data_IF_271679865992
#
_entry.id   IF_271679865992
#
_cell.length_a   1.000
_cell.length_b   1.000
_cell.length_c   1.000
_cell.angle_alpha   90.00
_cell.angle_beta   90.00
_cell.angle_gamma   90.00
#
_symmetry.space_group_name_H-M   'P 1'
#
loop_
_entity.id
_entity.type
_entity.pdbx_description
1 polymer ?
#
# COMPACT_ATOMS: atom_id res chain seq x y z
N UNK A 1 11.28 1.01 10.75
CA UNK A 1 11.26 -0.08 11.01
C UNK A 1 11.64 -0.95 9.51
N UNK A 2 11.30 -0.56 8.14
CA UNK A 2 12.60 -0.73 7.18
C UNK A 2 13.99 -0.46 6.95
N UNK A 3 14.07 0.76 7.31
CA UNK A 3 15.25 1.29 7.13
C UNK A 3 16.37 0.92 8.53
N UNK A 4 15.58 0.56 9.52
CA UNK A 4 16.63 0.25 10.84
C UNK A 4 16.86 -1.22 10.63
N UNK A 5 16.00 -2.03 9.80
CA UNK A 5 16.43 -3.76 9.41
C UNK A 5 17.79 -3.42 8.85
N UNK A 6 17.26 -2.43 7.47
CA UNK A 6 18.70 -2.45 6.71
C UNK A 6 19.74 -2.38 7.50
N UNK A 7 19.82 -0.95 8.01
CA UNK A 7 20.92 -0.43 8.72
C UNK A 7 21.47 -1.32 10.07
N UNK A 8 20.22 -2.13 10.64
CA UNK A 8 21.59 -3.27 11.24
C UNK A 8 22.07 -4.58 10.65
N UNK A 9 22.19 -4.24 9.08
CA UNK A 9 22.52 -5.34 8.32
C UNK A 9 21.13 -6.63 8.49
N UNK A 10 20.08 -6.78 7.94
CA UNK A 10 18.84 -7.48 8.28
C UNK A 10 19.02 -7.61 6.80
N UNK A 11 18.45 -8.44 6.76
CA UNK A 11 19.06 -9.89 5.47
C UNK A 11 17.50 -10.09 4.72
N UNK A 12 16.87 -9.43 4.91
CA UNK A 12 15.63 -9.00 3.89
C UNK A 12 15.86 -9.21 2.25
N UNK A 13 15.90 -9.37 1.46
CA UNK A 13 16.34 -9.71 -0.07
C UNK A 13 15.41 -8.84 -0.65
N UNK A 14 14.42 -8.76 -0.35
CA UNK A 14 12.93 -8.09 -0.83
C UNK A 14 12.69 -6.97 0.90
N UNK A 15 12.03 -5.96 0.15
CA UNK A 15 11.29 -4.93 1.24
C UNK A 15 10.11 -5.47 0.87
N UNK A 16 9.08 -5.55 1.88
CA UNK A 16 7.86 -5.51 1.83
C UNK A 16 7.47 -4.73 2.67
N UNK A 17 5.93 -3.65 2.31
CA UNK A 17 5.13 -3.18 2.53
C UNK A 17 3.78 -3.43 2.57
N UNK A 18 3.01 -3.77 3.95
CA UNK A 18 1.45 -3.51 3.96
C UNK A 18 1.19 -2.55 3.69
N UNK A 19 -0.14 -2.09 3.54
CA UNK A 19 -0.59 -0.73 3.38
C UNK A 19 -2.30 -0.21 2.73
N UNK A 20 -2.77 0.21 3.83
CA UNK A 20 -4.34 0.46 3.70
C UNK A 20 -4.92 2.13 3.57
N UNK A 21 -5.12 2.57 2.34
CA UNK A 21 -6.32 3.73 2.14
C UNK A 21 -7.19 3.81 3.01
N UNK A 22 -7.56 4.69 3.92
CA UNK A 22 -8.70 5.02 4.74
C UNK A 22 -9.00 3.33 5.60
N UNK A 23 -8.04 2.84 6.30
CA UNK A 23 -8.38 2.08 7.47
C UNK A 23 -9.71 2.04 8.10
N UNK A 24 -10.71 0.97 8.20
CA UNK A 24 -11.56 2.19 9.19
C UNK A 24 -11.02 1.87 10.48
N UNK A 25 -11.90 3.18 11.14
CA UNK A 25 -11.61 2.75 12.50
C UNK A 25 -12.67 2.35 12.93
N UNK A 26 -12.54 1.88 14.67
CA UNK A 26 -13.30 1.08 14.98
C UNK A 26 -13.28 -0.54 14.70
N UNK A 27 -12.23 -1.37 13.86
CA UNK A 27 -12.48 -2.64 13.05
C UNK A 27 -12.24 -3.64 13.75
N UNK A 28 -11.04 -3.21 15.18
CA UNK A 28 -11.02 -4.02 16.10
C UNK A 28 -11.59 -4.01 17.41
N UNK A 29 -12.10 -3.03 17.43
CA UNK A 29 -13.46 -2.54 18.92
C UNK A 29 -14.69 -2.98 18.95
N UNK A 30 -14.72 -4.25 19.59
CA UNK A 30 -16.14 -4.83 20.06
C UNK A 30 -17.06 -3.50 19.71
N UNK A 31 -18.02 -3.95 19.27
CA UNK A 31 -19.47 -3.14 19.22
C UNK A 31 -19.33 -2.04 18.72
N UNK A 32 -17.99 -1.96 17.92
CA UNK A 32 -18.25 -0.04 17.57
C UNK A 32 -17.81 -0.32 16.39
N UNK A 33 -18.79 0.95 15.60
CA UNK A 33 -18.96 1.30 14.44
C UNK A 33 -18.02 1.59 13.53
N UNK A 34 -17.88 0.85 12.14
CA UNK A 34 -16.86 1.32 11.02
C UNK A 34 -16.57 2.28 10.73
N UNK A 35 -16.05 3.40 10.85
CA UNK A 35 -15.85 4.75 9.85
C UNK A 35 -14.87 4.62 9.17
N UNK A 36 -15.16 5.61 7.82
CA UNK A 36 -14.35 6.23 7.23
C UNK A 36 -14.67 7.37 6.40
N UNK A 37 -13.34 8.55 6.09
CA UNK A 37 -13.68 9.46 5.66
C UNK A 37 -14.29 9.91 4.30
N UNK A 38 -14.40 8.99 3.42
CA UNK A 38 -14.89 9.14 2.42
C UNK A 38 -14.18 10.41 1.31
N UNK A 39 -12.55 9.95 1.71
CA UNK A 39 -11.42 10.91 0.83
C UNK A 39 -10.55 10.00 -0.16
N UNK A 40 -10.33 11.16 -1.17
CA UNK A 40 -10.17 10.80 -2.59
C UNK A 40 -8.56 10.52 -1.85
N UNK A 41 -7.33 9.40 -2.24
CA UNK A 41 -6.00 9.15 -2.31
C UNK A 41 -5.54 10.19 -3.10
N UNK A 42 -6.14 10.62 -4.11
CA UNK A 42 -5.13 11.32 -5.38
C UNK A 42 -5.35 12.92 -4.92
N UNK A 43 -6.56 13.23 -4.46
CA UNK A 43 -7.14 14.65 -3.90
C UNK A 43 -6.04 15.27 -2.55
N UNK A 44 -5.59 13.25 -2.21
CA UNK A 44 -4.30 13.90 -1.03
C UNK A 44 -3.19 13.95 -1.27
N UNK A 45 -2.89 14.74 -2.59
CA UNK A 45 -1.73 14.81 -3.31
C UNK A 45 -1.04 13.34 -3.49
N UNK A 46 -1.89 12.25 -3.48
CA UNK A 46 -1.18 10.76 -3.57
C UNK A 46 -0.01 10.41 -2.31
N UNK A 47 -0.50 11.04 -1.19
CA UNK A 47 0.61 10.69 -0.09
C UNK A 47 0.28 9.38 -0.08
N UNK A 48 -0.25 8.50 0.04
CA UNK A 48 -0.79 7.15 -0.09
C UNK A 48 0.63 6.34 -0.49
N UNK A 49 0.58 6.78 -1.98
CA UNK A 49 1.27 6.18 -2.77
C UNK A 49 2.52 6.34 -2.99
N UNK A 50 3.10 8.00 -2.66
CA UNK A 50 4.40 8.17 -2.09
C UNK A 50 5.22 7.61 -1.03
N UNK A 51 4.42 6.94 0.35
CA UNK A 51 4.67 6.79 1.14
C UNK A 51 4.83 5.49 0.70
N UNK A 52 4.57 4.65 0.11
CA UNK A 52 5.07 3.05 -0.06
C UNK A 52 5.95 3.56 -1.69
N UNK A 53 6.05 3.87 -2.41
CA UNK A 53 7.25 4.33 -3.08
C UNK A 53 8.72 4.81 -1.85
N UNK A 54 8.25 5.51 -1.17
CA UNK A 54 9.75 5.79 -0.12
C UNK A 54 10.29 4.62 0.55
N UNK A 55 9.83 3.48 0.17
CA UNK A 55 9.87 1.92 1.21
C UNK A 55 11.07 1.57 0.26
N UNK A 56 10.79 1.68 -1.04
CA UNK A 56 11.64 1.33 -1.80
C UNK A 56 13.26 1.65 -1.50
N UNK A 57 14.24 0.13 -1.60
CA UNK A 57 15.64 0.57 -1.91
C UNK A 57 16.57 0.50 -3.07
N UNK A 58 16.88 1.55 -3.62
CA UNK A 58 17.33 1.44 -4.63
C UNK A 58 18.17 -0.42 -5.26
N UNK A 59 18.73 -1.19 -4.43
CA UNK A 59 18.99 -2.15 -5.05
C UNK A 59 18.34 -3.39 -4.24
N UNK A 60 17.05 -3.12 -4.32
CA UNK A 60 16.25 -4.26 -3.72
C UNK A 60 14.80 -3.99 -4.13
N UNK A 61 14.13 -5.50 -4.29
CA UNK A 61 12.85 -5.61 -5.15
C UNK A 61 11.61 -4.59 -3.73
N UNK A 62 10.47 -3.90 -4.48
CA UNK A 62 9.46 -3.80 -3.54
C UNK A 62 8.29 -4.63 -3.56
N UNK A 63 7.99 -5.65 -2.48
CA UNK A 63 6.64 -6.08 -2.44
C UNK A 63 5.37 -5.59 -1.95
N UNK A 64 4.64 -4.76 -2.39
CA UNK A 64 3.27 -4.45 -1.88
C UNK A 64 2.52 -6.15 -1.24
N UNK A 65 2.70 -6.61 -0.23
CA UNK A 65 2.22 -7.68 -0.02
C UNK A 65 0.65 -7.75 0.74
N UNK A 66 0.34 -6.60 1.10
CA UNK A 66 -1.44 -6.44 1.28
C UNK A 66 -1.70 -4.69 0.92
N UNK A 67 -2.24 -4.60 0.05
CA UNK A 67 -3.17 -3.30 0.10
C UNK A 67 -4.63 -3.34 -0.35
N UNK A 68 -5.29 -2.41 0.04
CA UNK A 68 -6.83 -1.84 -0.30
C UNK A 68 -7.06 -0.47 -0.20
N UNK A 69 -7.94 0.06 -0.65
CA UNK A 69 -9.12 1.04 -0.53
C UNK A 69 -10.05 0.22 0.35
N UNK A 70 -10.10 0.58 1.36
CA UNK A 70 -11.24 -0.23 2.73
C UNK A 70 -12.65 0.25 2.38
N UNK A 71 -13.37 -0.57 2.03
CA UNK A 71 -15.02 -0.79 1.75
C UNK A 71 -15.45 0.15 3.07
N UNK A 72 -16.33 1.09 2.16
CA UNK A 72 -17.38 2.02 1.86
C UNK A 72 -16.42 3.52 1.38
N UNK A 73 -15.47 3.41 1.13
CA UNK A 73 -15.04 4.25 0.40
C UNK A 73 -15.31 4.63 -1.15
N UNK A 74 -15.56 5.83 -1.16
CA UNK A 74 -16.43 5.94 -2.67
C UNK A 74 -15.17 5.84 -3.72
N UNK A 75 -14.16 6.27 -3.43
CA UNK A 75 -12.92 6.11 -4.34
C UNK A 75 -12.40 5.26 -4.71
N UNK A 76 -12.46 4.00 -4.01
CA UNK A 76 -12.00 2.58 -3.83
C UNK A 76 -11.32 2.74 -5.37
N UNK A 77 -11.39 2.71 -6.06
CA UNK A 77 -11.69 2.26 -7.31
C UNK A 77 -10.18 2.99 -7.90
N UNK A 78 -9.59 3.82 -6.85
CA UNK A 78 -8.30 4.87 -7.44
C UNK A 78 -7.17 3.57 -6.95
N UNK A 79 -7.52 2.84 -6.08
CA UNK A 79 -6.44 1.95 -5.75
C UNK A 79 -6.08 1.02 -6.71
N UNK A 80 -6.75 0.59 -8.15
CA UNK A 80 -6.56 -0.25 -9.21
C UNK A 80 -5.97 0.84 -10.56
N UNK A 81 -6.82 1.57 -10.66
CA UNK A 81 -6.60 2.57 -11.90
C UNK A 81 -5.75 3.70 -11.41
N UNK A 82 -5.08 3.89 -10.57
CA UNK A 82 -3.96 4.45 -10.37
C UNK A 82 -2.90 4.20 -9.88
N UNK A 83 -3.13 2.88 -8.51
CA UNK A 83 -1.85 2.69 -8.23
C UNK A 83 -0.77 1.13 -8.62
N UNK A 84 -1.48 0.59 -10.11
CA UNK A 84 -1.54 -0.39 -10.72
C UNK A 84 -0.23 0.43 -11.83
N UNK A 85 -0.26 1.57 -12.54
CA UNK A 85 0.62 2.32 -13.23
C UNK A 85 1.26 2.94 -12.32
N UNK A 86 0.91 3.02 -11.67
CA UNK A 86 1.86 4.18 -10.56
C UNK A 86 3.23 3.02 -10.06
N UNK A 87 2.87 1.83 -9.75
CA UNK A 87 3.45 1.00 -9.46
C UNK A 87 4.85 0.18 -10.10
N UNK A 88 3.98 0.20 -11.18
CA UNK A 88 5.04 -0.20 -12.69
C UNK A 88 6.11 0.96 -12.93
N UNK A 89 5.44 2.33 -12.75
CA UNK A 89 6.40 3.29 -12.88
C UNK A 89 7.64 3.27 -12.23
N UNK A 90 7.19 3.46 -10.85
CA UNK A 90 8.42 2.67 -10.22
C UNK A 90 8.46 1.83 -9.69
N UNK A 91 8.71 0.75 -10.52
CA UNK A 91 9.28 -0.67 -10.68
C UNK A 91 9.00 -1.36 -9.55
N UNK A 92 8.36 -1.38 -8.94
CA UNK A 92 7.59 -2.35 -8.03
C UNK A 92 7.53 -3.77 -8.47
N UNK A 93 7.66 -4.82 -7.88
CA UNK A 93 7.97 -5.83 -7.91
C UNK A 93 6.64 -6.87 -7.74
N UNK A 94 5.94 -7.02 -6.56
CA UNK A 94 4.90 -7.46 -6.40
C UNK A 94 3.84 -6.69 -6.07
N UNK A 95 2.42 -6.49 -6.89
CA UNK A 95 0.93 -6.19 -6.09
C UNK A 95 0.41 -7.28 -5.96
N UNK A 96 -0.12 -7.14 -4.45
CA UNK A 96 -1.21 -8.04 -3.69
C UNK A 96 -2.27 -7.39 -3.11
N UNK A 97 -3.45 -7.53 -3.70
CA UNK A 97 -4.59 -7.08 -3.39
C UNK A 97 -4.92 -7.44 -1.77
N UNK A 98 -5.38 -6.76 -0.63
CA UNK A 98 -5.55 -8.04 0.58
C UNK A 98 -7.39 -7.33 0.53
N UNK A 99 -8.41 -8.11 0.58
CA UNK A 99 -8.31 -9.77 0.72
C UNK A 99 -10.00 -10.36 -0.26
N UNK A 100 -10.09 -11.44 0.26
CA UNK A 100 -10.80 -12.17 -0.22
C UNK A 100 -11.25 -11.94 -2.33
N UNK A 101 -10.46 -11.92 -2.51
CA UNK A 101 -10.27 -12.26 -3.88
C UNK A 101 -11.48 -13.11 -4.35
N UNK A 102 -11.59 -14.04 -4.30
CA UNK A 102 -12.58 -15.21 -4.56
C UNK A 102 -13.89 -15.40 -3.60
N UNK A 103 -15.16 -15.67 -4.16
CA UNK A 103 -16.21 -14.99 -3.12
C UNK A 103 -16.32 -16.58 -2.73
N UNK A 104 -16.23 -16.65 -1.29
CA UNK A 104 -16.39 -18.00 -0.86
C UNK A 104 -17.86 -17.94 -0.20
N UNK A 105 -18.68 -18.85 -1.24
CA UNK A 105 -19.68 -19.29 -0.82
C UNK A 105 -20.13 -20.62 0.45
N UNK A 106 -19.16 -21.11 0.94
CA UNK A 106 -18.94 -21.92 2.05
C UNK A 106 -19.81 -21.53 3.42
N UNK A 107 -21.16 -21.51 3.68
CA UNK A 107 -21.58 -21.48 5.18
C UNK A 107 -21.66 -20.08 5.58
N UNK A 108 -21.22 -19.06 5.38
CA UNK A 108 -20.81 -17.83 5.84
C UNK A 108 -21.99 -17.12 5.76
N UNK A 109 -22.52 -16.19 6.38
CA UNK A 109 -23.30 -15.01 6.20
C UNK A 109 -22.71 -14.09 5.36
N UNK A 110 -22.44 -13.76 3.62
CA UNK A 110 -21.47 -13.05 3.30
C UNK A 110 -21.71 -11.98 3.98
N UNK A 111 -20.76 -11.07 4.48
CA UNK A 111 -21.15 -9.62 5.19
C UNK A 111 -19.75 -9.00 4.70
N UNK A 112 -19.99 -8.10 3.68
CA UNK A 112 -18.91 -7.25 3.00
C UNK A 112 -18.10 -6.68 4.39
N UNK A 113 -16.91 -6.92 3.79
CA UNK A 113 -15.84 -6.78 4.79
C UNK A 113 -15.16 -5.45 4.40
N UNK A 114 -14.63 -4.65 5.53
CA UNK A 114 -13.69 -3.64 4.83
C UNK A 114 -12.81 -3.69 3.52
N UNK A 115 -12.23 -5.67 3.27
CA UNK A 115 -10.86 -5.65 2.23
C UNK A 115 -11.69 -6.54 1.24
N UNK A 116 -12.80 -6.71 1.25
CA UNK A 116 -13.39 -7.19 0.46
C UNK A 116 -13.82 -7.31 -1.15
N UNK A 117 -12.73 -7.65 -1.97
CA UNK A 117 -13.13 -7.43 -3.53
C UNK A 117 -14.03 -8.22 -4.21
N UNK A 118 -13.79 -9.20 -3.84
CA UNK A 118 -14.56 -10.48 -4.94
C UNK A 118 -16.13 -9.64 -5.28
N UNK A 119 -16.68 -9.07 -4.11
CA UNK A 119 -17.75 -8.99 -4.32
C UNK A 119 -18.35 -6.76 -4.72
N UNK A 120 -17.26 -6.34 -4.82
CA UNK A 120 -17.09 -5.28 -5.72
C UNK A 120 -17.00 -5.32 -7.16
N UNK A 121 -17.82 -4.95 -7.94
CA UNK A 121 -18.19 -4.68 -8.95
C UNK A 121 -16.87 -4.01 -9.75
N UNK A 122 -16.71 -2.85 -9.06
CA UNK A 122 -15.73 -1.63 -9.54
C UNK A 122 -13.89 -2.27 -9.28
N UNK A 123 -14.21 -2.74 -8.31
CA UNK A 123 -12.87 -3.27 -8.03
C UNK A 123 -12.60 -4.77 -8.91
N UNK A 124 -13.42 -5.49 -9.29
CA UNK A 124 -12.99 -6.57 -9.83
C UNK A 124 -12.77 -6.08 -11.78
N UNK A 125 -13.55 -4.80 -12.26
CA UNK A 125 -13.39 -4.26 -13.29
C UNK A 125 -12.22 -3.62 -13.68
N UNK A 126 -11.60 -2.98 -12.24
CA UNK A 126 -10.11 -2.78 -11.95
C UNK A 126 -9.08 -3.26 -11.98
N UNK A 127 -9.62 -4.59 -11.61
CA UNK A 127 -7.99 -6.05 -11.78
C UNK A 127 -7.61 -5.50 -13.04
N UNK A 128 -8.19 -5.83 -14.31
CA UNK A 128 -8.30 -5.67 -15.81
C UNK A 128 -6.78 -4.66 -16.04
N UNK A 129 -6.84 -3.32 -15.08
CA UNK A 129 -5.58 -2.16 -15.25
C UNK A 129 -4.36 -2.64 -14.62
N UNK A 130 -4.98 -3.66 -13.86
CA UNK A 130 -3.45 -4.25 -12.96
C UNK A 130 -2.55 -4.83 -13.81
N UNK A 131 -3.55 -6.19 -14.35
CA UNK A 131 -3.04 -7.06 -15.43
C UNK A 131 -2.71 -6.18 -16.49
N UNK A 132 -2.63 -5.43 -17.43
CA UNK A 132 -2.19 -4.67 -18.53
C UNK A 132 -1.12 -3.74 -18.27
N UNK A 133 -0.97 -2.72 -16.96
CA UNK A 133 -0.38 -1.86 -16.77
C UNK A 133 0.61 -2.11 -15.90
N UNK A 134 0.80 -3.43 -15.09
CA UNK A 134 1.49 -3.75 -14.09
C UNK A 134 2.22 -5.11 -14.45
N UNK A 135 1.25 -6.19 -14.77
CA UNK A 135 1.78 -7.37 -15.10
C UNK A 135 2.13 -7.58 -16.72
N UNK A 136 1.85 -7.03 -17.59
CA UNK A 136 1.59 -7.68 -18.88
C UNK A 136 2.90 -6.25 -19.32
N UNK A 137 2.94 -5.21 -18.30
CA UNK A 137 3.89 -3.65 -18.50
C UNK A 137 4.07 -3.17 -19.42
N UNK A 138 2.36 -2.76 -19.45
CA UNK A 138 2.05 -1.09 -20.53
C UNK A 138 2.51 -0.15 -20.09
N UNK A 139 3.04 -0.16 -18.86
CA UNK A 139 3.22 0.60 -18.04
C UNK A 139 5.27 0.39 -17.94
N UNK A 140 6.02 1.20 -18.41
CA UNK A 140 7.46 0.30 -18.38
C UNK A 140 7.72 1.54 -16.64
N UNK A 141 8.44 1.08 -16.24
CA UNK A 141 9.92 1.45 -15.34
C UNK A 141 10.03 3.09 -15.71
N UNK A 142 10.32 3.85 -14.94
CA UNK A 142 10.93 5.55 -15.40
C UNK A 142 12.23 5.06 -15.77
N UNK A 143 12.96 5.72 -16.36
CA UNK A 143 14.32 6.20 -16.92
C UNK A 143 15.15 6.49 -16.32
N UNK A 144 14.11 7.72 -15.37
CA UNK A 144 14.57 8.83 -14.37
C UNK A 144 14.54 7.94 -13.34
N UNK A 145 15.47 8.39 -12.22
CA UNK A 145 15.41 7.57 -10.68
C UNK A 145 16.07 9.12 -9.87
N UNK A 146 15.35 9.33 -8.57
CA UNK A 146 16.00 10.15 -7.67
C UNK A 146 16.22 9.26 -6.91
N UNK A 147 17.15 9.17 -6.06
CA UNK A 147 17.55 8.61 -4.72
C UNK A 147 17.74 9.40 -3.88
N UNK A 148 17.26 8.90 -2.39
CA UNK A 148 17.53 10.19 -1.38
C UNK A 148 18.61 8.99 -0.48
N UNK A 149 19.56 9.58 -0.32
CA UNK A 149 20.98 9.12 0.57
C UNK A 149 20.66 9.14 2.31
N UNK A 150 19.88 8.22 2.53
CA UNK A 150 19.95 8.31 4.01
C UNK A 150 22.24 7.57 4.89
N UNK A 151 22.24 8.48 5.28
CA UNK A 151 23.39 8.28 6.42
C UNK A 151 22.86 7.16 7.40
N UNK A 152 23.89 5.69 7.43
CA UNK A 152 23.69 5.26 8.43
C UNK A 152 23.24 5.74 10.19
N UNK A 153 24.20 6.87 10.13
CA UNK A 153 24.25 8.05 11.65
C UNK A 153 22.51 8.23 11.68
N UNK A 154 21.95 8.80 10.84
CA UNK A 154 20.86 9.19 10.52
C UNK A 154 20.35 8.22 11.19
N UNK A 155 19.75 6.86 10.32
CA UNK A 155 19.25 6.31 11.10
C UNK A 155 19.44 5.31 12.53
N UNK A 156 20.72 5.31 12.84
CA UNK A 156 20.72 5.45 13.99
C UNK A 156 20.23 6.07 15.60
N UNK A 157 20.10 7.45 15.06
CA UNK A 157 20.14 8.65 15.97
C UNK A 157 17.93 8.73 15.66
N UNK A 158 17.76 9.11 14.36
CA UNK A 158 16.45 8.83 14.44
C UNK A 158 15.39 7.70 14.68
N UNK A 159 16.06 6.48 14.89
CA UNK A 159 15.21 5.27 15.50
C UNK A 159 14.38 5.47 16.36
N UNK A 160 14.50 5.99 17.22
CA UNK A 160 13.34 6.20 18.49
C UNK A 160 12.48 7.05 18.20
N UNK A 161 12.65 8.18 17.74
CA UNK A 161 11.49 9.49 16.88
C UNK A 161 10.81 8.47 15.65
N UNK A 162 10.76 7.56 14.92
CA UNK A 162 10.78 6.96 13.93
C UNK A 162 9.70 6.10 14.93
N UNK A 163 9.98 5.53 15.61
CA UNK A 163 9.19 4.27 16.19
C UNK A 163 8.23 4.67 17.41
N UNK A 164 8.26 5.99 17.71
CA UNK A 164 6.94 6.35 18.79
C UNK A 164 6.28 6.80 17.85
N UNK A 165 5.80 7.25 16.22
CA UNK A 165 4.81 7.61 15.45
C UNK A 165 4.13 6.30 14.92
N UNK A 166 3.45 5.87 16.29
CA UNK A 166 2.95 4.92 16.09
C UNK A 166 1.29 4.72 15.07
N UNK A 167 1.59 3.97 14.11
CA UNK A 167 0.44 3.71 13.50
C UNK A 167 0.02 4.69 12.63
N UNK A 168 0.59 5.68 12.02
CA UNK A 168 -0.09 6.42 10.84
C UNK A 168 1.30 7.15 9.95
N UNK A 169 1.56 6.85 8.52
CA UNK A 169 1.93 7.87 7.71
C UNK A 169 3.41 8.66 8.41
N UNK A 170 3.87 7.54 8.13
CA UNK A 170 5.41 8.42 8.68
C UNK A 170 5.75 9.53 7.21
N UNK A 171 5.87 10.88 7.99
CA UNK A 171 5.77 11.56 6.83
C UNK A 171 7.52 11.75 7.29
N UNK A 172 8.27 12.00 6.17
CA UNK A 172 9.59 12.08 6.08
C UNK A 172 9.24 13.62 5.61
N UNK A 173 9.65 14.65 6.54
CA UNK A 173 9.68 16.13 5.67
C UNK A 173 10.70 16.13 4.52
N UNK A 174 10.02 16.70 3.33
CA UNK A 174 11.36 17.10 2.24
C UNK A 174 12.07 18.20 2.60
#
# INVERSE_FOLDING_TARGET
>A
AVYDSWARGGFSENVIVNSYYEHPGGLYTPDADHTCNQESSIARSAGYWRAIALSKHADRPLSVTEYNHCYWNKHRFEMISVFAPYSAFQNFSTLIIHANAVPWRGGWKSRLSPFNVADSPAIRAAELFNQCFFMRGDVKPSEHRVDMLIGKNFVEKEDRALSSVGGGQGHIPL
#
